data_IF_532987665297
#
_entry.id   IF_532987665297
#
_cell.length_a   1.000
_cell.length_b   1.000
_cell.length_c   1.000
_cell.angle_alpha   90.00
_cell.angle_beta   90.00
_cell.angle_gamma   90.00
#
_symmetry.space_group_name_H-M   'P 1'
#
loop_
_entity.id
_entity.type
_entity.pdbx_description
1 polymer ?
#
# COMPACT_ATOMS: atom_id res chain seq x y z
N UNK A 1 -0.29 -18.48 -5.73
CA UNK A 1 -0.65 -18.15 -4.63
C UNK A 1 0.36 -17.06 -3.95
N UNK A 2 -0.31 -16.10 -3.23
CA UNK A 2 0.40 -14.62 -3.06
C UNK A 2 0.18 -15.66 -1.43
N UNK A 3 1.01 -15.43 -0.88
CA UNK A 3 1.02 -15.46 0.74
C UNK A 3 0.59 -14.44 1.27
N UNK A 4 -0.38 -14.81 2.19
CA UNK A 4 -1.10 -14.22 3.23
C UNK A 4 -0.80 -13.50 4.41
N UNK A 5 -0.22 -12.54 4.48
CA UNK A 5 0.22 -12.34 6.05
C UNK A 5 -0.67 -12.20 7.51
N UNK A 6 -0.19 -12.46 8.31
CA UNK A 6 -1.08 -12.14 9.43
C UNK A 6 -0.51 -10.96 9.97
N UNK A 7 -1.69 -9.73 10.26
CA UNK A 7 -1.23 -8.75 11.27
C UNK A 7 -1.35 -9.23 12.75
N UNK A 8 -0.43 -9.67 13.44
CA UNK A 8 -0.67 -9.42 15.19
C UNK A 8 -1.36 -7.85 15.28
N UNK A 9 -2.03 -7.66 16.27
CA UNK A 9 -2.74 -6.63 16.54
C UNK A 9 -1.83 -6.26 17.87
N UNK A 10 -1.52 -5.12 18.05
CA UNK A 10 -0.93 -4.59 19.65
C UNK A 10 -1.96 -3.11 20.21
N UNK A 11 -1.27 -2.32 20.61
CA UNK A 11 -1.55 -0.96 21.10
C UNK A 11 -0.79 -0.20 21.88
N UNK A 12 -1.38 1.30 21.27
CA UNK A 12 -0.86 2.34 21.53
C UNK A 12 -1.61 3.67 22.63
N UNK A 13 -1.07 4.32 23.71
CA UNK A 13 -1.87 5.17 23.90
C UNK A 13 -1.12 6.45 23.36
N UNK A 14 -0.48 6.53 22.27
CA UNK A 14 0.22 7.33 21.80
C UNK A 14 -0.49 7.69 20.31
N UNK A 15 -1.68 8.18 20.14
CA UNK A 15 -2.13 8.36 18.86
C UNK A 15 -3.53 9.51 19.13
N UNK A 16 -4.14 10.26 17.82
CA UNK A 16 -5.09 11.20 18.02
C UNK A 16 -5.73 11.27 16.95
N UNK A 17 -6.97 11.51 17.12
CA UNK A 17 -7.61 11.62 16.00
C UNK A 17 -7.00 12.57 14.78
N UNK A 18 -7.78 12.34 13.74
CA UNK A 18 -7.36 12.59 12.07
C UNK A 18 -7.76 13.48 11.89
N UNK A 19 -8.51 14.50 13.06
CA UNK A 19 -9.16 16.10 12.65
C UNK A 19 -9.64 16.24 11.35
N UNK A 20 -10.72 15.12 10.48
CA UNK A 20 -11.06 15.52 9.45
C UNK A 20 -10.54 14.88 8.30
N UNK A 21 -8.79 14.97 8.57
CA UNK A 21 -7.92 14.55 7.19
C UNK A 21 -7.98 12.97 7.14
N UNK A 22 -8.00 12.65 5.44
CA UNK A 22 -7.66 11.37 5.09
C UNK A 22 -6.31 10.84 4.59
N UNK A 23 -6.11 10.05 5.35
CA UNK A 23 -4.64 9.69 4.97
C UNK A 23 -4.77 8.99 3.54
N UNK A 24 -3.64 9.83 2.87
CA UNK A 24 -3.19 9.59 1.58
C UNK A 24 -1.54 9.74 1.56
N UNK A 25 -0.75 9.23 2.39
CA UNK A 25 0.90 9.19 2.51
C UNK A 25 1.46 8.04 2.90
N UNK A 26 1.69 7.26 2.68
CA UNK A 26 2.39 5.91 3.34
C UNK A 26 3.82 6.64 3.51
N UNK A 27 4.28 6.31 4.91
CA UNK A 27 5.81 7.12 5.02
C UNK A 27 6.09 5.52 5.70
N UNK A 28 7.49 5.31 5.60
CA UNK A 28 8.46 4.44 5.99
C UNK A 28 9.11 4.72 6.71
N UNK A 29 9.71 4.18 7.42
CA UNK A 29 10.54 4.20 8.59
C UNK A 29 11.51 2.87 8.94
N UNK A 30 12.96 3.34 9.64
CA UNK A 30 13.74 2.39 10.58
C UNK A 30 13.47 2.64 11.48
N UNK A 31 13.28 1.48 12.30
CA UNK A 31 13.20 1.15 13.89
C UNK A 31 14.62 1.62 14.82
N UNK A 32 15.70 1.72 14.18
CA UNK A 32 17.30 1.55 14.76
C UNK A 32 17.32 0.57 15.85
N UNK A 33 16.53 -0.47 15.81
CA UNK A 33 16.38 -1.48 16.86
C UNK A 33 15.82 -2.38 16.34
N UNK A 34 15.98 -4.11 17.22
CA UNK A 34 15.05 -4.92 16.52
C UNK A 34 13.38 -4.82 16.56
N UNK A 35 13.01 -6.09 16.66
CA UNK A 35 11.16 -5.23 16.43
C UNK A 35 10.22 -5.36 17.50
N UNK A 36 10.92 -6.58 18.16
CA UNK A 36 10.47 -6.57 19.99
C UNK A 36 10.82 -4.98 20.61
N UNK A 37 11.70 -4.79 20.62
CA UNK A 37 11.99 -3.45 20.81
C UNK A 37 11.33 -2.57 21.13
N UNK A 38 11.36 -2.49 19.17
CA UNK A 38 10.25 -1.30 18.49
C UNK A 38 8.96 -1.50 19.06
N UNK A 39 8.45 -2.80 19.01
CA UNK A 39 7.10 -2.63 19.63
C UNK A 39 6.81 -2.38 21.06
N UNK A 40 7.88 -2.22 21.91
CA UNK A 40 7.91 -2.14 23.49
C UNK A 40 8.17 -0.82 23.66
N UNK A 41 8.69 -0.08 23.05
CA UNK A 41 8.71 1.29 23.03
C UNK A 41 7.86 1.84 22.45
N UNK A 42 7.21 1.88 21.27
CA UNK A 42 5.96 2.16 20.45
C UNK A 42 4.67 2.25 21.30
N UNK A 43 4.64 0.82 22.35
CA UNK A 43 3.44 1.15 22.92
C UNK A 43 3.53 1.50 24.14
N UNK A 44 4.90 2.54 24.73
CA UNK A 44 5.05 2.84 25.81
C UNK A 44 4.50 4.06 25.65
N UNK A 45 3.58 4.46 26.77
CA UNK A 45 3.13 5.94 26.80
C UNK A 45 4.17 7.09 26.82
N UNK A 46 5.72 6.63 27.69
CA UNK A 46 7.23 7.51 27.64
C UNK A 46 7.39 7.71 26.34
N UNK A 47 7.21 7.09 25.38
CA UNK A 47 8.13 7.30 23.86
C UNK A 47 7.63 8.71 23.27
N UNK A 48 5.88 9.00 23.18
CA UNK A 48 5.80 10.23 22.98
C UNK A 48 5.56 9.89 21.81
N UNK A 49 5.95 8.57 21.04
CA UNK A 49 6.16 8.28 19.75
C UNK A 49 5.13 6.75 19.47
N UNK A 50 4.91 6.63 18.50
CA UNK A 50 3.73 5.29 17.77
C UNK A 50 4.22 5.12 15.87
N UNK A 51 3.78 4.01 16.01
CA UNK A 51 3.46 3.48 14.75
C UNK A 51 2.11 2.96 14.30
N UNK A 52 1.58 3.01 12.91
CA UNK A 52 0.82 2.31 12.40
C UNK A 52 1.02 0.56 12.10
N UNK A 53 2.14 0.57 11.83
CA UNK A 53 2.89 -0.60 11.68
C UNK A 53 4.17 -0.96 11.74
N UNK A 54 4.73 -2.27 12.45
CA UNK A 54 5.85 -2.52 12.38
C UNK A 54 6.29 -3.89 11.43
N UNK A 55 7.69 -3.86 10.86
CA UNK A 55 7.41 -5.32 9.91
C UNK A 55 9.02 -5.47 10.24
N UNK A 56 8.97 -6.98 10.86
CA UNK A 56 9.99 -6.92 11.55
C UNK A 56 10.77 -8.13 9.91
N UNK A 57 12.47 -8.88 10.34
CA UNK A 57 13.13 -8.37 9.52
C UNK A 57 12.84 -10.19 9.04
N UNK A 58 12.03 -10.64 9.30
CA UNK A 58 11.65 -12.32 9.17
C UNK A 58 9.94 -12.34 8.80
N UNK A 59 9.33 -10.64 8.26
CA UNK A 59 8.26 -10.72 7.72
C UNK A 59 7.35 -10.84 8.15
N UNK A 60 7.29 -10.86 9.73
CA UNK A 60 5.90 -10.73 10.76
C UNK A 60 5.61 -9.12 10.63
N UNK A 61 4.72 -9.18 10.51
CA UNK A 61 3.47 -7.94 10.90
C UNK A 61 2.93 -7.77 12.33
N UNK A 62 2.88 -6.09 12.84
CA UNK A 62 2.25 -5.81 14.00
C UNK A 62 1.11 -4.76 13.87
N UNK A 63 0.17 -4.52 13.56
CA UNK A 63 -0.46 -3.11 14.13
C UNK A 63 -0.56 -2.51 15.57
N UNK A 64 -0.22 -1.28 15.53
CA UNK A 64 -0.42 -0.44 16.77
C UNK A 64 -1.36 0.58 16.75
N UNK A 65 -1.51 0.94 15.60
CA UNK A 65 -2.28 2.27 15.52
C UNK A 65 -3.56 1.73 14.10
N UNK A 66 -4.92 1.91 14.35
CA UNK A 66 -5.52 1.65 13.37
C UNK A 66 -5.73 2.73 12.29
N UNK A 67 -5.68 2.76 11.15
CA UNK A 67 -5.97 3.46 10.12
C UNK A 67 -6.54 4.74 10.30
N UNK A 68 -7.81 4.44 11.38
CA UNK A 68 -8.71 6.00 11.24
C UNK A 68 -8.21 6.65 12.08
N UNK A 69 -7.27 6.25 12.94
CA UNK A 69 -6.88 7.22 14.09
C UNK A 69 -5.31 7.54 13.32
N UNK A 70 -4.80 8.66 14.13
CA UNK A 70 -3.17 9.29 13.37
C UNK A 70 -2.01 8.65 14.67
N UNK A 71 -1.04 7.94 14.30
CA UNK A 71 0.02 7.91 14.86
C UNK A 71 0.81 9.27 14.94
N UNK A 72 1.43 9.06 16.00
CA UNK A 72 2.75 9.71 16.57
C UNK A 72 4.35 9.67 16.14
N UNK A 73 4.49 9.77 14.43
CA UNK A 73 5.48 9.12 13.91
C UNK A 73 6.03 9.85 12.50
N UNK A 74 4.84 11.14 11.94
CA UNK A 74 5.26 11.93 11.09
C UNK A 74 4.99 13.22 11.34
N UNK A 75 5.40 13.83 12.51
CA UNK A 75 4.39 14.87 13.34
C UNK A 75 5.46 16.26 12.43
N UNK A 76 4.72 17.51 11.61
CA UNK A 76 5.22 18.37 11.71
C UNK A 76 4.93 19.59 12.14
N UNK A 77 5.67 20.66 12.44
CA UNK A 77 5.00 21.69 13.28
C UNK A 77 5.01 22.62 12.57
N UNK A 78 4.27 23.78 12.73
CA UNK A 78 3.62 24.97 12.22
C UNK A 78 4.83 26.19 12.35
N UNK A 79 5.45 26.11 13.40
CA UNK A 79 6.37 27.22 13.69
C UNK A 79 7.86 26.71 12.64
N UNK A 80 8.66 28.36 12.02
CA UNK A 80 8.94 28.22 11.14
C UNK A 80 10.39 27.72 12.04
N UNK A 81 10.83 28.13 12.99
CA UNK A 81 11.80 28.02 13.90
C UNK A 81 12.10 26.55 14.65
N UNK A 82 10.85 25.32 14.78
CA UNK A 82 10.65 23.96 14.62
C UNK A 82 12.23 23.51 13.58
N UNK A 83 12.74 22.22 14.20
CA UNK A 83 13.53 21.63 12.90
C UNK A 83 12.51 20.57 12.22
N UNK A 84 11.52 20.63 13.05
CA UNK A 84 10.20 19.67 12.24
C UNK A 84 9.38 20.16 11.38
N UNK A 85 9.72 22.26 10.99
CA UNK A 85 8.62 22.88 10.19
C UNK A 85 8.30 22.61 8.82
N UNK A 86 7.30 22.18 8.98
CA UNK A 86 6.40 21.48 7.10
C UNK A 86 6.62 22.50 6.03
N UNK A 87 7.52 23.77 6.05
CA UNK A 87 7.93 24.33 5.21
C UNK A 87 9.74 23.71 4.77
N UNK A 88 9.83 22.85 5.38
CA UNK A 88 11.53 22.14 5.04
C UNK A 88 11.18 21.34 4.37
N UNK A 89 9.96 20.57 4.37
CA UNK A 89 9.56 19.20 2.99
C UNK A 89 9.89 19.00 2.27
N UNK A 90 10.87 17.83 1.88
CA UNK A 90 10.54 17.87 -0.02
C UNK A 90 9.48 17.97 -0.46
N UNK A 91 8.30 17.14 0.05
CA UNK A 91 6.81 17.39 -0.24
C UNK A 91 6.30 18.43 -0.48
N UNK A 92 5.97 18.46 -1.82
CA UNK A 92 5.18 19.83 -2.02
C UNK A 92 3.47 19.57 -1.37
N UNK A 93 3.19 18.70 -1.31
CA UNK A 93 1.79 18.14 -0.20
C UNK A 93 1.91 18.44 0.82
N UNK A 94 2.95 18.26 1.76
CA UNK A 94 3.32 18.69 3.04
C UNK A 94 3.33 20.30 2.89
N UNK A 95 4.26 20.65 2.23
CA UNK A 95 4.22 22.28 2.53
C UNK A 95 3.25 22.67 2.22
N UNK A 96 2.02 22.87 1.50
CA UNK A 96 0.60 23.52 1.48
C UNK A 96 -0.04 22.93 2.41
N UNK A 97 -0.65 21.68 2.77
CA UNK A 97 -0.92 21.70 3.81
C UNK A 97 -1.27 22.37 5.10
N UNK A 98 0.26 22.97 5.51
CA UNK A 98 0.55 23.60 6.62
C UNK A 98 0.25 23.50 7.98
N UNK A 99 -0.03 21.87 8.20
CA UNK A 99 -0.07 21.47 9.32
C UNK A 99 0.41 19.79 9.90
N UNK A 100 0.07 19.50 10.79
CA UNK A 100 0.84 18.32 11.25
C UNK A 100 0.75 17.08 10.06
N UNK A 101 1.56 16.16 9.58
CA UNK A 101 1.83 15.42 8.64
C UNK A 101 0.89 14.25 9.63
N UNK A 102 1.31 13.89 10.69
CA UNK A 102 0.38 12.84 11.01
C UNK A 102 -1.47 12.84 10.77
N UNK A 103 -1.83 13.63 10.40
CA UNK A 103 -2.98 13.65 10.18
C UNK A 103 -3.49 12.73 8.80
N UNK A 104 -2.54 13.35 8.03
CA UNK A 104 -2.76 12.44 6.77
C UNK A 104 -1.88 11.43 6.07
N UNK A 105 -1.15 10.69 7.05
CA UNK A 105 -0.41 9.49 6.77
C UNK A 105 -0.35 8.22 7.49
N UNK A 106 -0.07 7.27 6.88
CA UNK A 106 -0.16 5.90 7.95
C UNK A 106 1.65 5.72 7.01
N UNK A 107 2.34 5.20 8.92
CA UNK A 107 3.44 5.23 9.18
C UNK A 107 4.02 3.81 9.57
N UNK A 108 4.83 3.11 8.73
CA UNK A 108 5.59 1.64 8.53
C UNK A 108 7.06 2.07 9.27
N UNK A 109 6.89 1.08 10.49
CA UNK A 109 8.03 0.78 10.67
C UNK A 109 8.92 -0.24 10.29
N UNK A 110 10.08 -0.15 9.51
CA UNK A 110 10.80 -1.38 9.46
C UNK A 110 12.04 -1.62 10.51
N UNK A 111 12.08 -3.13 11.15
CA UNK A 111 13.08 -3.88 11.67
C UNK A 111 14.48 -2.80 11.01
N UNK A 112 15.35 -2.30 11.42
CA UNK A 112 16.88 -2.81 10.84
C UNK A 112 17.39 -1.32 12.22
N UNK A 113 18.69 -1.21 11.86
CA UNK A 113 19.94 -0.53 11.91
C UNK A 113 20.03 0.51 10.81
N UNK A 114 20.58 2.05 10.59
CA UNK A 114 21.01 2.50 9.13
C UNK A 114 22.50 2.00 9.58
N UNK A 115 22.98 1.90 10.31
CA UNK A 115 24.66 1.88 10.19
C UNK A 115 25.11 0.70 9.52
N UNK A 116 23.78 -0.10 9.54
CA UNK A 116 24.21 -1.84 9.26
C UNK A 116 23.62 -1.64 8.27
N UNK A 117 22.50 -1.57 8.02
CA UNK A 117 21.49 -2.12 6.58
C UNK A 117 21.98 -0.59 5.93
N UNK A 118 21.65 0.72 5.89
CA UNK A 118 21.31 1.87 5.22
C UNK A 118 19.85 1.41 4.77
N UNK A 119 19.28 1.01 5.66
CA UNK A 119 17.78 0.92 4.97
C UNK A 119 17.10 0.01 4.38
N UNK A 120 17.96 -1.09 4.08
CA UNK A 120 18.02 -2.36 3.03
C UNK A 120 17.37 -3.55 3.49
N UNK A 121 16.04 -3.68 3.24
CA UNK A 121 15.09 -4.73 3.79
C UNK A 121 15.63 -5.90 3.30
N UNK A 122 15.37 -6.77 4.15
CA UNK A 122 15.62 -8.51 3.99
C UNK A 122 14.67 -8.68 2.60
N UNK A 123 14.84 -9.79 1.88
CA UNK A 123 13.82 -10.52 1.18
C UNK A 123 12.49 -10.70 1.60
N UNK A 124 12.15 -11.25 2.91
CA UNK A 124 11.39 -11.47 3.90
C UNK A 124 10.27 -10.43 4.02
N UNK A 125 11.39 -9.64 4.34
CA UNK A 125 10.92 -8.03 5.22
C UNK A 125 10.34 -7.36 3.75
N UNK A 126 10.93 -7.57 2.87
CA UNK A 126 10.55 -6.29 1.67
C UNK A 126 9.28 -6.87 0.74
N UNK A 127 9.15 -8.45 1.01
CA UNK A 127 7.80 -9.47 0.68
C UNK A 127 6.59 -8.56 1.19
N UNK A 128 6.72 -8.84 2.64
CA UNK A 128 5.56 -8.61 3.44
C UNK A 128 5.39 -7.26 3.60
N UNK A 129 6.45 -6.35 3.14
CA UNK A 129 6.08 -4.94 3.28
C UNK A 129 5.62 -4.20 1.72
N UNK A 130 5.97 -4.94 0.83
CA UNK A 130 5.06 -4.91 -0.56
C UNK A 130 3.20 -5.10 -0.12
N UNK A 131 3.30 -6.63 0.83
CA UNK A 131 1.76 -6.88 0.77
C UNK A 131 1.42 -6.42 1.74
N UNK A 132 1.81 -5.43 2.75
CA UNK A 132 1.55 -4.23 3.52
C UNK A 132 0.90 -3.40 3.22
N UNK A 133 1.89 -2.74 2.02
CA UNK A 133 1.04 -1.24 1.35
C UNK A 133 -0.19 -1.60 0.45
N UNK A 134 0.02 -2.71 -0.19
CA UNK A 134 -1.57 -3.31 -1.10
C UNK A 134 -2.66 -3.44 0.31
N UNK A 135 -2.42 -3.85 1.28
CA UNK A 135 -3.79 -3.80 2.32
C UNK A 135 -3.53 -2.60 2.94
N UNK A 136 -3.06 -1.61 2.73
CA UNK A 136 -3.01 -0.36 3.76
C UNK A 136 -4.12 0.60 2.67
N UNK A 137 -3.40 0.44 1.34
CA UNK A 137 -4.24 1.28 -0.16
C UNK A 137 -5.41 0.57 -0.19
N UNK A 138 -5.83 -0.65 0.01
CA UNK A 138 -7.33 -1.54 0.15
C UNK A 138 -7.98 -0.96 1.15
N UNK A 139 -7.47 -0.95 2.15
CA UNK A 139 -8.09 -0.59 3.58
C UNK A 139 -8.75 1.11 3.77
N UNK A 140 -7.76 1.85 3.30
CA UNK A 140 -7.55 3.30 2.82
C UNK A 140 -9.04 3.59 1.95
N UNK A 141 -9.01 2.93 0.62
CA UNK A 141 -10.02 2.86 0.35
C UNK A 141 -11.61 2.44 0.63
N UNK A 142 -11.31 1.23 1.37
CA UNK A 142 -12.65 1.09 1.90
C UNK A 142 -12.76 1.78 2.88
N UNK A 143 -12.35 2.66 3.27
CA UNK A 143 -12.92 3.38 4.92
C UNK A 143 -13.09 4.76 4.10
N UNK A 144 -12.52 5.14 3.59
CA UNK A 144 -12.20 6.52 2.72
C UNK A 144 -12.76 6.62 1.64
N UNK A 145 -12.93 5.80 0.71
CA UNK A 145 -13.26 5.96 -0.55
C UNK A 145 -11.96 6.79 -1.25
N UNK A 146 -10.88 6.62 -0.54
CA UNK A 146 -9.75 7.56 -1.68
C UNK A 146 -8.79 6.65 -2.17
N UNK A 147 -8.41 6.60 -3.34
CA UNK A 147 -7.04 6.02 -4.08
C UNK A 147 -5.84 6.66 -3.50
N UNK A 148 -4.92 5.67 -3.29
CA UNK A 148 -3.36 6.05 -3.50
C UNK A 148 -2.93 5.59 -4.52
N UNK A 149 -2.37 7.55 -5.18
CA UNK A 149 -1.92 7.06 -6.68
C UNK A 149 0.10 6.07 -5.89
N UNK A 150 -0.10 5.39 -6.53
CA UNK A 150 1.25 4.31 -6.45
C UNK A 150 2.73 4.64 -6.95
N UNK A 151 3.00 6.06 -6.44
CA UNK A 151 4.45 6.77 -6.85
C UNK A 151 5.55 7.74 -5.58
N UNK A 152 5.65 7.89 -5.67
CA UNK A 152 7.03 8.83 -5.13
C UNK A 152 6.33 9.45 -4.76
N UNK A 153 5.57 10.42 -4.62
CA UNK A 153 4.47 11.57 -4.13
C UNK A 153 3.96 10.87 -2.71
N UNK A 154 3.40 9.59 -3.30
CA UNK A 154 2.49 8.87 -1.74
C UNK A 154 3.16 8.03 -1.20
N UNK A 155 3.98 7.43 -1.82
CA UNK A 155 5.20 6.51 -1.02
C UNK A 155 6.18 7.10 -0.47
N UNK A 156 6.73 7.63 0.63
CA UNK A 156 7.86 7.79 1.25
C UNK A 156 8.54 7.78 1.84
N UNK A 157 9.71 8.09 2.34
CA UNK A 157 10.31 8.12 3.56
C UNK A 157 9.75 9.09 4.03
N UNK A 158 10.68 9.16 5.81
CA UNK A 158 10.17 9.84 6.99
C UNK A 158 11.70 11.16 6.27
N UNK A 159 12.48 11.03 5.68
CA UNK A 159 13.52 12.14 5.21
C UNK A 159 12.41 13.05 3.88
N UNK A 160 11.63 12.59 3.68
CA UNK A 160 10.45 13.43 2.62
C UNK A 160 10.20 14.45 3.32
N UNK A 161 9.21 14.08 4.25
CA UNK A 161 8.24 15.01 5.26
C UNK A 161 9.25 15.89 5.91
N UNK A 162 10.23 15.34 6.74
CA UNK A 162 11.36 16.20 7.77
C UNK A 162 12.66 15.92 7.13
N UNK A 163 13.19 16.47 6.06
CA UNK A 163 14.27 16.34 5.75
C UNK A 163 15.72 16.71 6.88
N UNK A 164 15.23 17.46 7.71
CA UNK A 164 16.31 18.21 8.44
C UNK A 164 16.24 17.45 9.87
N UNK A 165 15.55 16.68 10.38
CA UNK A 165 15.95 16.01 11.66
C UNK A 165 16.01 14.46 11.24
N UNK A 166 15.18 14.30 10.16
CA UNK A 166 15.21 12.69 9.65
C UNK A 166 16.21 12.38 8.31
N UNK A 167 17.22 13.18 7.94
CA UNK A 167 17.62 12.94 6.88
C UNK A 167 18.10 11.59 6.13
N UNK A 168 18.08 10.48 7.55
CA UNK A 168 18.72 8.85 6.73
C UNK A 168 17.27 8.17 6.98
N UNK A 169 16.41 8.55 7.38
CA UNK A 169 15.24 7.50 7.43
C UNK A 169 14.21 7.38 6.44
N UNK A 170 13.94 6.26 5.54
CA UNK A 170 14.07 4.98 6.44
C UNK A 170 15.52 4.56 5.96
N UNK A 171 16.43 5.14 5.12
CA UNK A 171 17.96 4.94 4.69
C UNK A 171 18.05 4.41 3.03
N UNK A 172 19.34 5.16 2.49
CA UNK A 172 19.63 5.64 1.15
C UNK A 172 19.29 4.21 0.18
N UNK A 173 19.11 3.36 0.86
CA UNK A 173 19.35 1.70 0.34
C UNK A 173 17.73 0.60 0.41
N UNK A 174 16.80 1.53 0.97
CA UNK A 174 15.51 1.52 0.97
C UNK A 174 14.77 1.20 -0.41
N UNK A 175 14.08 0.06 -0.58
CA UNK A 175 13.96 -0.61 -1.71
C UNK A 175 12.65 0.26 -2.15
N UNK A 176 12.09 1.57 -2.56
CA UNK A 176 10.84 1.85 -2.86
C UNK A 176 10.93 1.41 -4.33
N UNK A 177 11.83 1.74 -5.19
CA UNK A 177 11.13 1.35 -6.93
C UNK A 177 10.67 -0.29 -6.26
N UNK A 178 11.36 -1.10 -6.23
CA UNK A 178 10.76 -2.33 -6.15
C UNK A 178 9.55 -2.65 -5.27
N UNK A 179 9.24 -1.82 -4.27
CA UNK A 179 7.71 -1.56 -3.80
C UNK A 179 6.84 -1.13 -4.75
N UNK A 180 7.19 0.11 -5.38
CA UNK A 180 5.92 0.37 -6.56
C UNK A 180 5.99 -0.25 -7.89
N UNK A 181 6.85 -0.65 -8.24
CA UNK A 181 6.87 -1.83 -9.22
C UNK A 181 6.09 -2.52 -8.76
N UNK A 182 6.51 -3.41 -8.18
CA UNK A 182 5.43 -4.69 -7.55
C UNK A 182 3.78 -4.13 -7.12
N UNK A 183 3.37 -3.32 -6.56
CA UNK A 183 2.21 -2.71 -6.60
C UNK A 183 1.92 -2.31 -7.75
N UNK A 184 2.35 -1.87 -8.86
CA UNK A 184 2.28 -1.15 -10.29
C UNK A 184 1.35 -2.79 -10.87
N UNK A 185 2.09 -3.32 -11.00
CA UNK A 185 2.31 -4.92 -12.17
C UNK A 185 0.98 -5.68 -11.28
N UNK A 186 0.91 -5.35 -10.66
CA UNK A 186 -0.96 -6.28 -9.72
C UNK A 186 -1.81 -4.93 -10.21
N UNK A 187 -2.01 -4.03 -10.54
CA UNK A 187 -2.73 -3.04 -10.79
C UNK A 187 -3.35 -3.57 -12.57
N UNK A 188 -2.31 -3.79 -12.93
CA UNK A 188 -1.90 -4.71 -14.36
C UNK A 188 -3.16 -5.62 -14.69
N UNK A 189 -4.86 -5.83 -14.46
CA UNK A 189 -5.68 -7.22 -14.69
C UNK A 189 -4.90 -8.29 -15.12
N UNK A 190 -4.83 -9.38 -14.26
CA UNK A 190 -4.04 -10.78 -15.14
C UNK A 190 -5.02 -10.99 -16.13
N UNK A 191 -3.96 -10.97 -17.45
CA UNK A 191 -4.46 -11.79 -18.51
C UNK A 191 -4.83 -13.15 -18.54
N UNK A 192 -5.83 -13.65 -18.95
CA UNK A 192 -6.24 -15.17 -18.45
C UNK A 192 -5.33 -15.75 -18.98
N UNK A 193 -4.59 -17.01 -18.80
CA UNK A 193 -3.47 -17.79 -18.91
C UNK A 193 -4.15 -19.31 -19.16
N UNK A 194 -4.51 -19.52 -20.57
CA UNK A 194 -4.56 -20.83 -20.76
C UNK A 194 -3.59 -21.67 -21.99
N UNK A 195 -2.85 -22.85 -21.36
CA UNK A 195 -2.07 -23.62 -21.59
C UNK A 195 -2.25 -24.23 -22.99
N UNK A 196 -2.82 -23.93 -23.61
CA UNK A 196 -3.24 -24.57 -25.09
C UNK A 196 -4.28 -23.59 -25.80
N UNK A 197 -4.01 -23.57 -27.43
CA UNK A 197 -4.72 -22.68 -28.12
C UNK A 197 -6.05 -23.16 -28.30
N UNK A 198 -5.90 -24.75 -28.18
CA UNK A 198 -8.02 -25.10 -28.44
C UNK A 198 -8.44 -24.33 -27.10
N UNK A 199 -7.90 -24.68 -26.36
CA UNK A 199 -8.31 -23.52 -25.11
C UNK A 199 -9.39 -22.25 -25.41
N UNK A 200 -8.05 -21.17 -26.36
CA UNK A 200 -8.82 -19.76 -26.52
C UNK A 200 -9.89 -20.61 -28.03
N UNK A 201 -9.56 -21.19 -28.99
CA UNK A 201 -10.44 -21.31 -29.89
C UNK A 201 -12.09 -22.15 -29.68
N UNK A 202 -11.75 -22.95 -28.21
CA UNK A 202 -13.12 -23.38 -27.43
C UNK A 202 -13.83 -21.93 -26.72
N UNK A 203 -13.07 -21.18 -26.29
CA UNK A 203 -13.46 -19.75 -25.38
C UNK A 203 -14.53 -18.86 -26.30
N UNK A 204 -13.39 -18.70 -27.99
CA UNK A 204 -13.92 -18.08 -28.95
C UNK A 204 -15.09 -18.76 -29.37
N UNK A 205 -15.25 -19.63 -29.53
CA UNK A 205 -16.26 -20.62 -30.24
C UNK A 205 -17.66 -19.92 -29.10
N UNK A 206 -17.65 -20.56 -27.73
CA UNK A 206 -18.30 -20.14 -26.85
C UNK A 206 -19.06 -18.51 -26.85
N UNK A 207 -17.88 -17.53 -27.00
CA UNK A 207 -18.12 -15.93 -26.85
C UNK A 207 -19.26 -15.71 -28.28
N UNK A 208 -19.11 -16.27 -29.54
CA UNK A 208 -19.16 -16.57 -30.70
C UNK A 208 -21.21 -17.13 -30.32
N UNK A 209 -21.26 -18.30 -29.51
CA UNK A 209 -22.36 -18.70 -29.67
C UNK A 209 -23.26 -17.83 -29.22
N UNK A 210 -22.65 -17.20 -27.31
CA UNK A 210 -23.75 -16.44 -26.40
C UNK A 210 -23.54 -15.31 -27.54
N UNK A 211 -22.98 -14.32 -28.62
CA UNK A 211 -23.51 -13.36 -28.97
C UNK A 211 -24.47 -13.70 -30.24
N UNK A 212 -24.80 -15.00 -30.61
CA UNK A 212 -25.64 -15.48 -31.74
C UNK A 212 -27.09 -15.58 -30.85
N UNK A 213 -27.06 -16.08 -29.81
CA UNK A 213 -27.71 -16.13 -28.88
C UNK A 213 -28.70 -14.64 -28.03
N UNK A 214 -27.46 -13.52 -28.49
CA UNK A 214 -28.03 -12.10 -28.08
C UNK A 214 -27.60 -12.04 -26.36
N UNK A 215 -27.15 -13.20 -25.81
CA UNK A 215 -26.81 -13.00 -24.62
C UNK A 215 -25.62 -12.26 -24.22
N UNK A 216 -24.78 -11.78 -24.91
CA UNK A 216 -23.68 -11.16 -25.23
C UNK A 216 -24.21 -10.25 -26.25
N UNK A 217 -24.14 -8.71 -25.86
CA UNK A 217 -24.24 -7.92 -27.11
C UNK A 217 -22.95 -6.69 -27.58
N UNK A 218 -21.92 -7.18 -26.88
CA UNK A 218 -20.88 -6.59 -27.45
C UNK A 218 -19.95 -7.49 -28.34
N UNK A 219 -19.16 -6.94 -29.74
CA UNK A 219 -18.26 -8.21 -29.87
C UNK A 219 -16.65 -7.46 -29.45
N UNK A 220 -16.74 -7.24 -28.99
CA UNK A 220 -15.36 -6.70 -28.15
C UNK A 220 -14.97 -7.54 -27.31
N UNK A 221 -15.61 -8.92 -26.13
CA UNK A 221 -15.26 -10.19 -26.07
C UNK A 221 -14.56 -10.53 -26.73
N UNK A 222 -15.41 -10.90 -27.81
CA UNK A 222 -14.58 -11.84 -29.34
C UNK A 222 -13.09 -11.48 -29.35
N UNK A 223 -12.76 -10.43 -29.88
CA UNK A 223 -11.76 -9.59 -29.81
C UNK A 223 -10.77 -9.73 -29.01
N UNK A 224 -11.18 -9.67 -27.64
CA UNK A 224 -10.54 -9.81 -26.39
C UNK A 224 -9.66 -11.42 -26.65
N UNK A 225 -10.80 -12.16 -26.78
CA UNK A 225 -10.46 -13.76 -26.68
C UNK A 225 -9.43 -13.73 -27.95
N UNK A 226 -9.46 -13.62 -28.94
CA UNK A 226 -9.08 -13.35 -30.39
C UNK A 226 -7.18 -13.09 -30.01
N UNK A 227 -7.19 -11.92 -29.56
CA UNK A 227 -5.86 -11.38 -29.74
C UNK A 227 -5.31 -11.76 -27.77
N UNK A 228 -6.25 -12.97 -27.44
CA UNK A 228 -5.73 -13.09 -26.01
C UNK A 228 -4.84 -12.29 -24.77
N UNK A 229 -6.12 -11.14 -25.32
CA UNK A 229 -6.05 -9.73 -23.93
C UNK A 229 -7.31 -9.73 -22.72
N UNK A 230 -8.20 -11.22 -23.27
CA UNK A 230 -9.17 -10.87 -22.00
C UNK A 230 -8.52 -10.87 -20.44
N UNK A 231 -8.87 -10.33 -19.59
CA UNK A 231 -8.47 -10.50 -18.30
C UNK A 231 -8.68 -11.35 -17.52
N UNK A 232 -8.63 -12.04 -16.15
CA UNK A 232 -9.46 -12.45 -15.47
C UNK A 232 -10.52 -11.76 -14.69
N UNK A 233 -10.37 -10.46 -14.23
CA UNK A 233 -11.47 -9.53 -14.18
C UNK A 233 -12.20 -9.51 -14.95
N UNK A 234 -11.91 -9.28 -16.04
CA UNK A 234 -13.44 -9.25 -17.73
C UNK A 234 -13.95 -11.04 -17.52
N UNK A 235 -13.09 -11.42 -17.54
CA UNK A 235 -13.66 -12.80 -17.69
C UNK A 235 -14.59 -13.40 -16.40
N UNK A 236 -14.38 -12.87 -15.06
CA UNK A 236 -15.09 -13.11 -13.80
C UNK A 236 -16.14 -12.16 -14.55
N UNK A 237 -16.38 -10.92 -14.62
CA UNK A 237 -17.42 -10.42 -14.66
C UNK A 237 -18.33 -10.48 -15.88
N UNK A 238 -17.83 -11.02 -17.01
CA UNK A 238 -18.72 -11.82 -18.24
C UNK A 238 -19.28 -12.70 -17.56
N UNK A 239 -18.62 -13.23 -16.59
CA UNK A 239 -19.48 -15.05 -16.24
C UNK A 239 -20.42 -14.54 -15.40
N UNK A 240 -20.45 -13.84 -14.51
CA UNK A 240 -21.75 -13.09 -13.85
C UNK A 240 -22.91 -12.36 -14.52
N UNK A 241 -22.67 -11.64 -15.81
CA UNK A 241 -23.34 -11.31 -16.72
C UNK A 241 -24.33 -12.37 -17.18
N UNK A 242 -23.26 -13.16 -17.78
CA UNK A 242 -24.12 -14.37 -18.60
C UNK A 242 -24.77 -15.31 -17.62
N UNK A 243 -24.32 -15.76 -16.50
CA UNK A 243 -25.42 -16.04 -15.16
C UNK A 243 -26.52 -15.22 -14.83
N UNK A 244 -26.70 -14.29 -14.99
CA UNK A 244 -27.84 -13.29 -14.39
C UNK A 244 -28.76 -13.18 -15.81
N UNK A 245 -28.27 -13.55 -17.09
CA UNK A 245 -29.22 -13.75 -18.46
C UNK A 245 -29.74 -14.78 -18.40
N UNK A 246 -29.18 -15.56 -18.39
CA UNK A 246 -29.36 -16.86 -18.28
C UNK A 246 -30.25 -17.76 -17.13
N UNK A 247 -30.45 -16.57 -16.35
CA UNK A 247 -31.64 -16.88 -15.18
C UNK A 247 -33.18 -16.35 -15.24
N UNK A 248 -32.69 -15.31 -16.09
CA UNK A 248 -34.16 -14.92 -16.82
C UNK A 248 -34.84 -15.72 -17.75
#
# INVERSE_FOLDING_TARGET
MMTEYKINKGNTPNKMARRGWVPDLIVSHITEGNYEGAISWLSNEVSQASSHYIVAQDGRITQLVDIREAAWINGTSTDPSAGNYYGNSRLQVVRNRKTNANYYSVGIEHEGMHYKTKGKLTEKQLKATIWLHKHIISEIKKIYGTDIIVDREQIVGHCDIDPVRKPFCPGELFQFDEIIDALKKEEEDEIVKLDYDWQWEMLHKSIESLENKGILTSSDWRLKVENKTLTVSEATWLNMIILDRLAK
#
